data_IF_443861667833
#
_entry.id   IF_443861667833
#
_cell.length_a   1.000
_cell.length_b   1.000
_cell.length_c   1.000
_cell.angle_alpha   90.00
_cell.angle_beta   90.00
_cell.angle_gamma   90.00
#
_symmetry.space_group_name_H-M   'P 1'
#
loop_
_entity.id
_entity.type
_entity.pdbx_description
1 polymer ?
#
# COMPACT_ATOMS: atom_id res chain seq x y z
N UNK A 1 0.91 20.51 -16.92
CA UNK A 1 2.10 20.28 -15.40
C UNK A 1 1.18 20.96 -14.75
N UNK A 2 0.85 22.36 -14.28
CA UNK A 2 0.40 22.83 -12.90
C UNK A 2 -0.43 21.73 -12.63
N UNK A 3 -1.67 21.01 -13.21
CA UNK A 3 -2.72 19.72 -12.70
C UNK A 3 -1.89 18.56 -11.95
N UNK A 4 -0.61 18.04 -12.59
CA UNK A 4 0.20 17.24 -11.85
C UNK A 4 0.33 17.45 -10.51
N UNK A 5 1.28 19.11 -10.53
CA UNK A 5 1.80 19.04 -9.71
C UNK A 5 0.55 19.48 -8.16
N UNK A 6 -0.81 20.35 -8.60
CA UNK A 6 -1.47 20.24 -8.05
C UNK A 6 -2.61 19.00 -7.04
N UNK A 7 -2.31 18.11 -8.17
CA UNK A 7 -2.69 16.91 -8.09
C UNK A 7 -1.78 16.20 -6.81
N UNK A 8 -0.34 16.52 -6.58
CA UNK A 8 0.61 16.03 -6.03
C UNK A 8 0.61 16.31 -4.59
N UNK A 9 0.36 17.87 -4.61
CA UNK A 9 0.37 18.58 -3.65
C UNK A 9 -0.57 18.65 -2.48
N UNK A 10 -2.25 18.25 -2.92
CA UNK A 10 -3.08 17.68 -2.47
C UNK A 10 -3.25 16.92 -1.67
N UNK A 11 -2.81 15.55 -2.31
CA UNK A 11 -2.85 14.13 -1.65
C UNK A 11 -1.97 13.77 -1.60
N UNK A 12 -0.61 14.62 -0.92
CA UNK A 12 0.80 13.96 -0.76
C UNK A 12 0.51 13.36 0.46
N UNK A 13 -0.09 13.59 1.22
CA UNK A 13 -0.34 13.04 2.83
C UNK A 13 -0.53 11.38 2.25
N UNK A 14 -1.92 11.12 1.47
CA UNK A 14 -2.56 10.06 0.71
C UNK A 14 -1.48 9.55 0.03
N UNK A 15 -0.49 9.86 -0.58
CA UNK A 15 0.70 9.55 -1.29
C UNK A 15 1.53 8.81 -0.88
N UNK A 16 2.26 9.31 0.44
CA UNK A 16 3.40 9.10 1.14
C UNK A 16 2.52 7.79 1.84
N UNK A 17 1.37 7.57 2.41
CA UNK A 17 0.79 7.01 3.27
C UNK A 17 0.75 5.27 2.23
N UNK A 18 0.16 5.64 1.04
CA UNK A 18 0.42 4.53 0.07
C UNK A 18 1.38 3.85 -0.21
N UNK A 19 2.59 4.92 -0.27
CA UNK A 19 4.01 4.43 -0.19
C UNK A 19 4.96 3.28 1.30
N UNK A 20 4.05 3.84 2.38
CA UNK A 20 4.13 3.27 3.59
C UNK A 20 3.61 2.20 3.56
N UNK A 21 2.68 1.99 3.09
CA UNK A 21 1.38 0.52 3.04
C UNK A 21 2.25 -0.19 1.99
N UNK A 22 2.98 0.09 0.93
CA UNK A 22 3.37 -0.80 0.06
C UNK A 22 4.59 -1.21 0.45
N UNK A 23 5.01 -0.99 1.16
CA UNK A 23 7.03 -1.04 1.87
C UNK A 23 5.90 -2.26 3.33
N UNK A 24 4.76 -1.88 3.81
CA UNK A 24 4.31 -2.72 5.26
C UNK A 24 3.85 -3.97 4.29
N UNK A 25 2.44 -4.15 2.88
CA UNK A 25 2.35 -4.71 2.46
C UNK A 25 3.50 -5.96 1.80
N UNK A 26 4.57 -5.84 1.37
CA UNK A 26 5.93 -6.17 0.97
C UNK A 26 6.73 -6.75 2.06
N UNK A 27 6.73 -6.32 3.12
CA UNK A 27 7.13 -6.89 4.32
C UNK A 27 6.20 -8.32 5.06
N UNK A 28 4.91 -8.24 5.08
CA UNK A 28 3.83 -8.36 5.85
C UNK A 28 3.95 -10.02 4.32
N UNK A 29 4.56 -9.76 3.04
CA UNK A 29 4.38 -10.68 2.54
C UNK A 29 5.63 -11.70 2.45
N UNK A 30 6.70 -10.85 1.90
CA UNK A 30 8.20 -11.66 2.47
C UNK A 30 7.92 -12.36 3.78
N UNK A 31 7.88 -11.90 5.34
CA UNK A 31 7.80 -13.09 6.33
C UNK A 31 6.78 -13.74 6.34
N UNK A 32 5.08 -13.63 6.37
CA UNK A 32 4.29 -14.61 6.37
C UNK A 32 3.37 -14.49 5.23
N UNK A 33 3.69 -14.03 3.88
CA UNK A 33 2.56 -14.57 2.75
C UNK A 33 3.30 -15.79 1.93
N UNK A 34 4.09 -15.40 1.80
CA UNK A 34 5.20 -17.01 0.92
C UNK A 34 5.28 -18.30 1.75
N UNK A 35 5.11 -18.57 3.08
CA UNK A 35 5.47 -19.61 3.67
C UNK A 35 4.01 -20.35 4.48
N UNK A 36 2.94 -19.90 4.39
CA UNK A 36 2.02 -20.16 4.99
C UNK A 36 0.62 -20.12 4.12
N UNK A 37 0.74 -22.02 3.80
CA UNK A 37 -0.15 -22.84 2.51
C UNK A 37 -1.51 -22.50 3.38
N UNK A 38 -1.82 -21.98 4.46
CA UNK A 38 -3.20 -22.02 5.17
C UNK A 38 -3.43 -20.40 5.07
N UNK A 39 -3.22 -19.83 4.69
CA UNK A 39 -2.80 -18.07 4.79
C UNK A 39 -3.61 -17.40 3.63
N UNK A 40 -5.18 -17.22 4.26
CA UNK A 40 -6.17 -16.62 3.07
C UNK A 40 -5.74 -15.47 2.38
N UNK A 41 -4.67 -15.08 2.76
CA UNK A 41 -4.67 -13.28 1.26
C UNK A 41 -2.96 -14.47 0.31
N UNK A 42 -3.48 -14.27 -0.75
CA UNK A 42 -2.41 -14.62 -1.96
C UNK A 42 -1.36 -14.84 -1.55
N UNK A 43 -0.17 -15.73 -1.73
CA UNK A 43 0.81 -15.35 -1.83
C UNK A 43 2.01 -15.07 -2.89
N UNK A 44 1.20 -13.71 -3.58
CA UNK A 44 1.44 -13.59 -4.33
C UNK A 44 2.10 -11.75 -3.95
N UNK A 45 3.37 -11.66 -4.44
CA UNK A 45 3.90 -10.41 -3.41
C UNK A 45 2.94 -9.14 -4.10
N UNK A 46 2.73 -8.95 -5.86
CA UNK A 46 2.11 -8.05 -5.67
C UNK A 46 0.52 -7.93 -5.25
N UNK A 47 0.00 -8.85 -5.06
CA UNK A 47 -1.28 -9.03 -3.90
C UNK A 47 -1.36 -8.32 -2.20
N UNK A 48 -0.47 -8.45 -1.88
CA UNK A 48 0.09 -7.84 -0.90
C UNK A 48 0.16 -6.37 -0.61
N UNK A 49 1.32 -6.21 -1.90
CA UNK A 49 1.82 -4.82 -1.75
C UNK A 49 0.62 -3.75 -2.66
N UNK A 50 -0.21 -4.38 -3.41
CA UNK A 50 -1.57 -3.85 -3.70
C UNK A 50 -2.56 -3.39 -2.25
N UNK A 51 -2.38 -4.48 -1.73
CA UNK A 51 -3.81 -4.52 -0.36
C UNK A 51 -2.96 -3.19 0.41
N UNK A 52 -1.54 -3.14 0.72
CA UNK A 52 -1.11 -2.55 2.12
C UNK A 52 -1.35 -1.00 0.95
N UNK A 53 -0.63 -0.69 -0.34
CA UNK A 53 -0.92 0.26 -0.49
C UNK A 53 -2.09 1.32 -0.74
N UNK A 54 -3.55 0.50 -1.28
CA UNK A 54 -4.30 1.37 -1.07
C UNK A 54 -4.96 0.79 0.37
N UNK A 55 -4.99 0.16 1.39
CA UNK A 55 -4.89 0.57 2.72
C UNK A 55 -4.65 1.61 3.45
N UNK A 56 -3.19 1.79 3.37
CA UNK A 56 -2.45 3.11 3.57
C UNK A 56 -3.13 4.23 2.88
N UNK A 57 -3.25 4.60 1.66
CA UNK A 57 -4.25 5.96 1.15
C UNK A 57 -5.37 5.71 1.44
N UNK A 58 -6.17 4.88 1.95
CA UNK A 58 -7.69 4.74 2.62
C UNK A 58 -7.23 5.36 4.29
N UNK A 59 -6.51 4.79 5.34
CA UNK A 59 -6.21 5.30 6.14
C UNK A 59 -5.92 6.83 6.03
N UNK A 60 -5.02 7.49 5.06
CA UNK A 60 -5.08 8.93 5.59
C UNK A 60 -6.20 9.79 4.63
N UNK A 61 -6.67 8.42 3.81
CA UNK A 61 -7.78 9.70 3.37
C UNK A 61 -9.06 9.91 4.30
N UNK A 62 -8.98 9.52 5.65
CA UNK A 62 -9.96 9.20 6.86
C UNK A 62 -9.58 10.00 7.72
N UNK A 63 -8.22 10.88 8.30
CA UNK A 63 -7.37 11.36 8.60
C UNK A 63 -7.47 13.47 8.07
#
# INVERSE_FOLDING_TARGET
MKRLQALIIQNKATLLAMLIGLILGYLHWYFWGCYWGTYPMSAEMWTNCCAGSLSGGFVASLL
#
